data_IF_715402466252
#
_entry.id   IF_715402466252
#
_cell.length_a   1.000
_cell.length_b   1.000
_cell.length_c   1.000
_cell.angle_alpha   90.00
_cell.angle_beta   90.00
_cell.angle_gamma   90.00
#
_symmetry.space_group_name_H-M   'P 1'
#
loop_
_entity.id
_entity.type
_entity.pdbx_description
1 polymer ?
#
# COMPACT_ATOMS: atom_id res chain seq x y z
N UNK A 1 -40.58 25.41 47.86
CA UNK A 1 -41.19 25.47 46.07
C UNK A 1 -39.91 24.88 45.58
N UNK A 2 -38.78 24.39 46.58
CA UNK A 2 -37.46 23.93 45.90
C UNK A 2 -37.40 22.06 45.98
N UNK A 3 -38.30 21.40 46.79
CA UNK A 3 -38.17 20.09 47.15
C UNK A 3 -38.86 18.94 46.13
N UNK A 4 -39.79 19.50 45.32
CA UNK A 4 -40.44 18.58 44.65
C UNK A 4 -39.78 18.70 43.15
N UNK A 5 -38.98 19.41 42.63
CA UNK A 5 -37.85 19.40 41.89
C UNK A 5 -37.46 17.70 41.50
N UNK A 6 -36.61 17.64 43.15
CA UNK A 6 -35.60 17.18 43.13
C UNK A 6 -35.76 15.64 42.74
N UNK A 7 -37.35 15.23 43.45
CA UNK A 7 -37.75 14.01 43.33
C UNK A 7 -38.40 13.46 41.89
N UNK A 8 -38.76 14.14 41.50
CA UNK A 8 -38.96 14.58 40.25
C UNK A 8 -37.87 14.34 39.20
N UNK A 9 -36.33 14.17 39.07
CA UNK A 9 -35.50 14.24 38.33
C UNK A 9 -34.60 12.56 38.47
N UNK A 10 -35.01 12.57 39.70
CA UNK A 10 -34.50 10.98 40.13
C UNK A 10 -35.21 10.26 39.59
N UNK A 11 -36.33 10.17 39.34
CA UNK A 11 -37.40 8.93 38.72
C UNK A 11 -37.34 9.01 37.15
N UNK A 12 -37.02 10.41 36.49
CA UNK A 12 -36.94 10.09 35.34
C UNK A 12 -35.53 10.17 34.95
N UNK A 13 -34.56 10.14 36.29
CA UNK A 13 -33.46 9.51 35.81
C UNK A 13 -32.89 8.29 35.61
N UNK A 14 -33.66 7.47 36.94
CA UNK A 14 -34.35 5.79 36.91
C UNK A 14 -34.87 5.41 35.64
N UNK A 15 -35.48 5.76 35.02
CA UNK A 15 -36.50 5.38 34.11
C UNK A 15 -35.72 5.37 32.47
N UNK A 16 -34.78 6.76 32.15
CA UNK A 16 -33.85 7.32 30.94
C UNK A 16 -33.01 6.31 30.68
N UNK A 17 -32.11 6.09 32.01
CA UNK A 17 -31.01 5.37 32.08
C UNK A 17 -31.01 4.10 31.43
N UNK A 18 -31.89 3.42 31.43
CA UNK A 18 -31.84 1.92 30.78
C UNK A 18 -31.92 1.94 29.54
N UNK A 19 -32.68 3.13 28.93
CA UNK A 19 -33.29 3.25 27.60
C UNK A 19 -32.01 3.91 26.83
N UNK A 20 -31.36 4.77 27.57
CA UNK A 20 -29.87 5.46 27.21
C UNK A 20 -29.00 4.03 26.57
N UNK A 21 -28.73 3.63 27.81
CA UNK A 21 -27.94 2.37 27.66
C UNK A 21 -28.08 1.07 26.65
N UNK A 22 -29.29 1.05 26.03
CA UNK A 22 -29.90 -0.11 25.00
C UNK A 22 -29.27 0.77 23.53
N UNK A 23 -30.13 2.34 23.69
CA UNK A 23 -29.50 2.80 22.59
C UNK A 23 -28.11 3.09 22.25
N UNK A 24 -27.12 2.94 23.39
CA UNK A 24 -26.00 3.12 23.08
C UNK A 24 -25.20 2.06 22.67
N UNK A 25 -25.66 0.73 23.00
CA UNK A 25 -25.14 -0.45 22.53
C UNK A 25 -25.41 -1.15 21.16
N UNK A 26 -26.48 -0.56 20.48
CA UNK A 26 -27.75 -0.72 19.11
C UNK A 26 -26.47 0.20 18.21
N UNK A 27 -25.62 1.88 18.67
CA UNK A 27 -25.01 2.15 17.99
C UNK A 27 -23.66 1.74 17.96
N UNK A 28 -23.56 1.31 19.17
CA UNK A 28 -21.85 0.74 19.11
C UNK A 28 -21.92 -0.60 18.45
N UNK A 29 -23.05 -1.26 18.09
CA UNK A 29 -23.06 -2.66 17.27
C UNK A 29 -23.14 -2.68 16.05
N UNK A 30 -23.98 -1.69 15.78
CA UNK A 30 -23.95 -0.65 14.36
C UNK A 30 -22.54 -0.57 13.78
N UNK A 31 -21.90 0.42 14.46
CA UNK A 31 -20.41 0.74 14.01
C UNK A 31 -19.44 -0.31 14.13
N UNK A 32 -19.10 -1.52 15.16
CA UNK A 32 -18.96 -2.29 15.04
C UNK A 32 -19.07 -3.17 13.65
N UNK A 33 -20.13 -3.44 13.56
CA UNK A 33 -20.41 -3.88 12.06
C UNK A 33 -20.04 -3.38 10.66
N UNK A 34 -20.18 -2.17 10.66
CA UNK A 34 -19.64 -1.49 9.41
C UNK A 34 -18.15 -1.31 9.69
N UNK A 35 -17.07 -1.35 10.64
CA UNK A 35 -16.10 -1.31 10.90
C UNK A 35 -15.10 -2.72 10.20
N UNK A 36 -16.37 -3.93 10.43
CA UNK A 36 -15.94 -5.32 10.29
C UNK A 36 -16.02 -5.36 9.04
N UNK A 37 -17.30 -5.25 8.07
CA UNK A 37 -17.28 -4.68 6.50
C UNK A 37 -16.30 -4.46 6.02
N UNK A 38 -16.19 -2.94 6.64
CA UNK A 38 -15.01 -2.15 6.00
C UNK A 38 -13.76 -3.43 5.93
N UNK A 39 -13.02 -3.54 7.48
CA UNK A 39 -11.79 -4.26 7.50
C UNK A 39 -11.71 -5.96 6.59
N UNK A 40 -13.04 -6.31 6.35
CA UNK A 40 -13.06 -7.17 5.49
C UNK A 40 -12.77 -6.86 3.98
N UNK A 41 -13.34 -5.74 3.20
CA UNK A 41 -13.12 -5.30 2.28
C UNK A 41 -11.59 -4.85 1.93
N UNK A 42 -11.07 -4.52 2.69
CA UNK A 42 -9.64 -3.90 2.81
C UNK A 42 -9.12 -4.92 2.41
N UNK A 43 -9.13 -6.28 3.66
CA UNK A 43 -8.02 -7.41 3.65
C UNK A 43 -8.47 -8.13 2.13
N UNK A 44 -9.61 -8.34 1.77
CA UNK A 44 -9.74 -8.31 0.37
C UNK A 44 -8.98 -8.04 -1.18
N UNK A 45 -9.24 -6.75 -0.75
CA UNK A 45 -8.20 -5.84 -1.32
C UNK A 45 -7.05 -6.05 -1.85
N UNK A 46 -6.57 -6.11 -0.14
CA UNK A 46 -4.66 -6.44 -0.02
C UNK A 46 -4.36 -7.96 -0.76
N UNK A 47 -5.21 -8.59 -0.04
CA UNK A 47 -4.77 -9.97 -1.02
C UNK A 47 -4.55 -10.15 -2.66
N UNK A 48 -6.26 -9.69 -2.96
CA UNK A 48 -5.92 -8.85 -4.53
C UNK A 48 -4.62 -8.35 -5.10
N UNK A 49 -4.19 -7.62 -4.85
CA UNK A 49 -3.03 -6.87 -4.66
C UNK A 49 -2.19 -7.33 -4.56
N UNK A 50 -1.77 -8.29 -3.29
CA UNK A 50 -0.22 -9.15 -3.37
C UNK A 50 -0.41 -10.08 -4.22
N UNK A 51 -1.49 -10.63 -4.92
CA UNK A 51 -1.47 -11.89 -5.82
C UNK A 51 -1.33 -10.94 -7.18
N UNK A 52 -1.91 -10.10 -7.54
CA UNK A 52 -1.22 -9.43 -8.93
C UNK A 52 0.14 -8.90 -9.07
N UNK A 53 0.65 -8.44 -7.63
CA UNK A 53 1.75 -8.46 -7.63
C UNK A 53 2.82 -9.38 -7.79
N UNK A 54 2.27 -10.61 -7.41
CA UNK A 54 3.21 -11.97 -7.66
C UNK A 54 3.17 -12.39 -8.84
N UNK A 55 1.74 -12.19 -9.77
CA UNK A 55 1.72 -12.50 -10.99
C UNK A 55 2.43 -11.46 -12.13
N UNK A 56 2.82 -10.58 -11.72
CA UNK A 56 3.26 -9.52 -12.70
C UNK A 56 5.08 -9.91 -11.79
N UNK A 57 5.24 -10.38 -11.07
CA UNK A 57 7.12 -10.75 -10.58
C UNK A 57 7.19 -12.23 -11.69
N UNK A 58 6.33 -12.99 -11.95
CA UNK A 58 6.31 -14.08 -12.59
C UNK A 58 6.13 -13.44 -13.85
N UNK A 59 5.44 -12.50 -14.86
CA UNK A 59 5.85 -12.23 -15.93
C UNK A 59 6.84 -11.19 -16.22
N UNK A 60 7.17 -10.88 -15.17
CA UNK A 60 8.59 -10.30 -15.21
C UNK A 60 9.98 -11.39 -15.47
N UNK A 61 9.83 -12.00 -14.61
CA UNK A 61 10.70 -13.69 -15.22
C UNK A 61 10.58 -14.13 -15.93
N UNK A 62 8.98 -14.05 -16.51
CA UNK A 62 9.18 -15.39 -17.46
C UNK A 62 9.58 -13.99 -18.88
N UNK A 63 9.17 -12.79 -19.08
CA UNK A 63 9.72 -12.06 -20.02
C UNK A 63 11.19 -11.62 -20.05
N UNK A 64 12.42 -12.43 -19.23
CA UNK A 64 13.52 -12.55 -18.52
C UNK A 64 14.13 -10.85 -19.07
N UNK A 65 13.44 -10.06 -18.23
CA UNK A 65 13.73 -8.64 -18.14
C UNK A 65 14.45 -8.75 -17.37
N UNK A 66 15.82 -8.89 -17.49
CA UNK A 66 16.99 -9.19 -17.26
C UNK A 66 17.46 -7.60 -16.98
N UNK A 67 16.59 -6.81 -15.98
CA UNK A 67 17.04 -6.11 -14.60
C UNK A 67 18.36 -6.45 -13.73
N UNK A 68 18.41 -7.70 -13.82
CA UNK A 68 19.02 -8.30 -12.69
C UNK A 68 20.20 -8.40 -13.11
N UNK A 69 20.97 -7.93 -13.73
CA UNK A 69 22.86 -7.78 -13.61
C UNK A 69 23.01 -7.30 -12.47
N UNK A 70 23.69 -7.83 -11.73
CA UNK A 70 24.77 -7.49 -10.82
C UNK A 70 25.94 -6.45 -11.01
N UNK A 71 26.11 -6.48 -12.61
CA UNK A 71 26.93 -5.29 -12.99
C UNK A 71 26.32 -3.93 -12.93
N UNK A 72 27.25 -3.12 -12.68
CA UNK A 72 27.19 -1.91 -12.72
C UNK A 72 27.42 -1.06 -14.14
N UNK A 73 25.73 -1.11 -14.71
CA UNK A 73 25.85 -0.83 -16.41
C UNK A 73 26.21 0.93 -16.54
N UNK A 74 26.77 1.28 -16.67
CA UNK A 74 27.45 2.67 -17.15
C UNK A 74 26.99 3.06 -18.54
N UNK A 75 26.18 3.89 -19.14
CA UNK A 75 25.82 4.33 -20.45
C UNK A 75 27.00 4.93 -21.07
N UNK A 76 27.49 4.73 -22.62
CA UNK A 76 28.53 5.30 -22.98
C UNK A 76 27.90 5.51 -24.40
N UNK A 77 28.62 6.25 -25.15
CA UNK A 77 28.29 6.74 -26.60
C UNK A 77 29.23 5.95 -27.18
N UNK A 78 28.97 5.51 -28.29
CA UNK A 78 30.34 5.00 -29.43
C UNK A 78 30.74 6.48 -29.79
N UNK A 79 31.95 6.70 -30.06
CA UNK A 79 32.37 8.21 -30.81
C UNK A 79 33.34 7.98 -31.88
N UNK A 80 33.62 6.49 -31.72
CA UNK A 80 34.24 5.70 -32.97
C UNK A 80 34.35 4.68 -33.40
N UNK A 81 34.16 3.82 -34.99
CA UNK A 81 34.12 2.52 -34.85
C UNK A 81 35.26 2.22 -36.28
N UNK A 82 35.69 1.36 -35.89
CA UNK A 82 37.03 0.72 -36.98
C UNK A 82 36.79 0.52 -38.14
N UNK A 83 36.80 1.17 -38.86
CA UNK A 83 36.37 1.36 -40.90
C UNK A 83 37.69 0.27 -41.22
N UNK A 84 38.79 -0.21 -40.91
CA UNK A 84 39.38 -1.18 -42.05
C UNK A 84 38.51 -2.48 -41.30
N UNK A 85 38.37 -3.77 -42.38
CA UNK A 85 37.68 -4.68 -42.55
C UNK A 85 38.68 -5.72 -41.45
N UNK A 86 39.58 -5.42 -41.38
CA UNK A 86 40.90 -6.03 -40.32
C UNK A 86 40.60 -5.35 -38.73
N UNK A 87 39.93 -4.51 -38.44
CA UNK A 87 39.62 -4.24 -37.30
C UNK A 87 38.74 -4.07 -37.11
N UNK A 88 37.93 -4.78 -36.25
CA UNK A 88 36.60 -4.23 -35.59
C UNK A 88 36.53 -3.91 -33.94
N UNK A 89 37.00 -2.78 -34.45
CA UNK A 89 37.15 -1.88 -32.80
C UNK A 89 35.82 -0.87 -32.27
N UNK A 90 35.13 -0.59 -31.63
CA UNK A 90 34.52 0.52 -31.54
C UNK A 90 34.99 1.23 -29.67
N UNK A 91 34.92 3.04 -30.06
CA UNK A 91 35.42 3.66 -29.13
C UNK A 91 34.51 4.27 -28.92
N UNK A 92 34.08 3.84 -27.23
CA UNK A 92 33.31 5.09 -26.42
C UNK A 92 33.88 5.96 -25.28
N UNK A 93 33.16 6.87 -25.40
CA UNK A 93 33.37 8.48 -24.15
C UNK A 93 33.44 8.07 -23.12
N UNK A 94 34.17 6.90 -22.43
CA UNK A 94 34.09 6.16 -20.90
C UNK A 94 35.51 5.58 -20.95
N UNK A 95 36.50 5.67 -19.81
CA UNK A 95 37.86 5.23 -19.88
C UNK A 95 37.97 5.33 -17.82
N UNK A 96 39.50 5.23 -17.77
CA UNK A 96 39.69 5.13 -16.22
C UNK A 96 39.03 6.38 -15.52
N UNK A 97 38.96 7.26 -16.23
CA UNK A 97 38.42 8.53 -14.43
C UNK A 97 37.16 8.13 -14.75
N UNK A 98 36.40 7.37 -15.77
CA UNK A 98 35.02 7.19 -15.08
C UNK A 98 35.00 5.78 -14.46
N UNK A 99 35.95 5.45 -13.51
CA UNK A 99 36.09 3.85 -13.23
C UNK A 99 35.74 2.43 -13.62
N UNK A 100 36.27 2.52 -15.12
CA UNK A 100 36.59 1.04 -16.09
C UNK A 100 38.19 0.88 -15.88
#
# INVERSE_FOLDING_TARGET
>A
MKVIRGKTTETVAFISSPITWVKSLMFLEEENRLLRENNLLLSLQLESMINLQKENDQLQDMLNFQRQTKLSLKPAHVVNKGIQPNLLSIVIDVGSKDGL
#
